data_IF_634317458769
#
_entry.id   IF_634317458769
#
_cell.length_a   1.000
_cell.length_b   1.000
_cell.length_c   1.000
_cell.angle_alpha   90.00
_cell.angle_beta   90.00
_cell.angle_gamma   90.00
#
_symmetry.space_group_name_H-M   'P 1'
#
loop_
_entity.id
_entity.type
_entity.pdbx_description
1 polymer ?
#
# COMPACT_ATOMS: atom_id res chain seq x y z
N UNK A 1 -81.14 -7.49 3.18
CA UNK A 1 -80.51 -6.64 2.74
C UNK A 1 -78.58 -7.37 3.03
N UNK A 2 -78.20 -7.74 1.90
CA UNK A 2 -77.11 -8.22 2.09
C UNK A 2 -75.89 -7.27 1.93
N UNK A 3 -74.70 -7.07 1.90
CA UNK A 3 -73.50 -6.00 1.86
C UNK A 3 -72.53 -6.48 0.57
N UNK A 4 -72.52 -6.52 -0.68
CA UNK A 4 -71.33 -6.98 -1.76
C UNK A 4 -70.58 -6.02 -1.12
N UNK A 5 -69.38 -6.97 -0.42
CA UNK A 5 -68.11 -6.42 -0.15
C UNK A 5 -67.38 -6.49 -1.53
N UNK A 6 -67.06 -5.43 -2.45
CA UNK A 6 -66.27 -4.85 -3.65
C UNK A 6 -64.86 -5.89 -3.15
N UNK A 7 -64.70 -6.80 -3.82
CA UNK A 7 -63.11 -7.78 -3.49
C UNK A 7 -62.51 -7.00 -4.33
N UNK A 8 -61.85 -5.53 -4.23
CA UNK A 8 -61.19 -5.01 -5.16
C UNK A 8 -59.72 -5.94 -5.10
N UNK A 9 -59.09 -6.62 -5.94
CA UNK A 9 -58.30 -7.51 -6.39
C UNK A 9 -56.49 -6.52 -5.69
N UNK A 10 -56.06 -7.15 -5.22
CA UNK A 10 -54.10 -6.60 -4.84
C UNK A 10 -54.10 -6.36 -6.45
N UNK A 11 -53.87 -4.99 -6.60
CA UNK A 11 -52.87 -4.40 -7.57
C UNK A 11 -51.52 -5.05 -7.17
N UNK A 12 -51.01 -5.97 -7.80
CA UNK A 12 -49.48 -5.97 -8.23
C UNK A 12 -48.79 -5.31 -8.43
N UNK A 13 -48.73 -4.45 -8.09
CA UNK A 13 -48.20 -2.91 -8.15
C UNK A 13 -46.33 -3.91 -7.88
N UNK A 14 -46.07 -4.44 -9.26
CA UNK A 14 -44.86 -5.26 -9.28
C UNK A 14 -43.57 -4.32 -8.55
N UNK A 15 -43.08 -5.59 -7.98
CA UNK A 15 -41.23 -4.82 -7.91
C UNK A 15 -40.52 -3.62 -8.37
N UNK A 16 -41.08 -3.57 -9.68
CA UNK A 16 -40.30 -2.99 -10.53
C UNK A 16 -40.68 -1.13 -10.60
N UNK A 17 -42.40 -1.02 -9.69
CA UNK A 17 -42.15 0.47 -9.82
C UNK A 17 -41.86 1.68 -9.56
N UNK A 18 -40.48 1.79 -8.72
CA UNK A 18 -39.36 2.79 -8.65
C UNK A 18 -38.67 2.67 -9.59
N UNK A 19 -37.91 1.29 -10.31
CA UNK A 19 -36.70 0.97 -11.63
C UNK A 19 -37.49 2.62 -12.54
N UNK A 20 -38.85 1.86 -13.42
CA UNK A 20 -39.16 2.86 -14.16
C UNK A 20 -39.28 4.85 -14.08
N UNK A 21 -39.36 4.79 -12.80
CA UNK A 21 -39.84 6.12 -12.88
C UNK A 21 -38.91 7.22 -13.49
N UNK A 22 -39.58 8.55 -13.88
CA UNK A 22 -38.42 9.43 -14.43
C UNK A 22 -37.69 9.89 -13.67
N UNK A 23 -37.95 10.35 -12.21
CA UNK A 23 -37.54 10.80 -11.32
C UNK A 23 -36.74 9.97 -10.39
N UNK A 24 -36.42 8.82 -10.50
CA UNK A 24 -35.56 7.94 -9.84
C UNK A 24 -34.17 7.96 -9.75
N UNK A 25 -33.48 8.64 -10.80
CA UNK A 25 -31.87 9.27 -10.37
C UNK A 25 -32.10 10.31 -9.13
N UNK A 26 -32.65 11.29 -9.12
CA UNK A 26 -32.84 12.02 -8.04
C UNK A 26 -33.28 11.18 -6.79
N UNK A 27 -34.35 10.36 -6.78
CA UNK A 27 -34.68 9.34 -5.59
C UNK A 27 -33.13 8.78 -5.14
N UNK A 28 -32.53 8.04 -6.13
CA UNK A 28 -31.17 7.54 -5.62
C UNK A 28 -30.40 8.27 -5.14
N UNK A 29 -29.73 9.49 -5.50
CA UNK A 29 -28.91 10.77 -4.91
C UNK A 29 -29.30 10.99 -4.07
N UNK A 30 -30.95 11.07 -2.92
CA UNK A 30 -31.51 11.64 -1.87
C UNK A 30 -31.18 10.28 -1.41
N UNK A 31 -31.28 9.27 -1.50
CA UNK A 31 -30.93 7.91 -0.66
C UNK A 31 -29.44 7.84 -0.53
N UNK A 32 -28.64 8.12 -1.54
CA UNK A 32 -27.11 8.22 -1.67
C UNK A 32 -26.40 9.42 -0.32
N UNK A 33 -27.51 10.30 -0.29
CA UNK A 33 -26.85 11.29 0.41
C UNK A 33 -27.66 11.38 1.77
N UNK A 34 -28.02 10.37 2.33
CA UNK A 34 -28.82 9.62 3.37
C UNK A 34 -30.00 10.31 3.85
N UNK A 35 -30.67 10.64 3.13
CA UNK A 35 -32.03 11.48 3.22
C UNK A 35 -32.99 10.54 3.94
N UNK A 36 -33.73 10.92 5.16
CA UNK A 36 -34.98 9.24 5.73
C UNK A 36 -35.27 9.03 3.98
N UNK A 37 -36.04 7.84 4.75
CA UNK A 37 -36.83 7.42 4.05
C UNK A 37 -38.22 8.06 4.00
N UNK A 38 -38.63 8.66 4.84
CA UNK A 38 -39.92 9.17 5.57
C UNK A 38 -40.15 10.32 4.46
N UNK A 39 -38.86 11.26 4.61
CA UNK A 39 -39.16 12.18 4.08
C UNK A 39 -39.24 12.19 2.37
N UNK A 40 -38.37 10.98 1.92
CA UNK A 40 -38.35 10.59 0.63
C UNK A 40 -39.91 10.30 -0.11
N UNK A 41 -40.38 9.38 0.76
CA UNK A 41 -41.89 8.82 0.57
C UNK A 41 -43.10 10.36 0.80
N UNK A 42 -42.59 11.10 1.49
CA UNK A 42 -43.38 12.54 1.31
C UNK A 42 -42.98 13.35 0.09
N UNK A 43 -42.00 13.64 0.00
CA UNK A 43 -41.43 14.51 -0.95
C UNK A 43 -41.70 13.94 -2.87
N UNK A 44 -41.71 12.33 -2.61
CA UNK A 44 -41.52 11.55 -4.14
C UNK A 44 -42.81 10.65 -4.08
N UNK A 45 -44.01 10.77 -3.09
CA UNK A 45 -44.98 10.18 -3.40
C UNK A 45 -44.93 8.40 -3.64
N UNK A 46 -44.03 8.34 -2.49
CA UNK A 46 -43.53 6.51 -1.94
C UNK A 46 -43.83 6.20 -0.68
N UNK A 47 -44.30 4.77 -0.91
CA UNK A 47 -43.89 4.01 0.15
C UNK A 47 -42.77 4.16 0.81
N UNK A 48 -42.31 3.83 2.02
CA UNK A 48 -41.23 4.02 2.69
C UNK A 48 -40.99 2.43 2.84
N UNK A 49 -41.59 1.28 2.53
CA UNK A 49 -41.60 -0.15 2.31
C UNK A 49 -40.79 -0.08 0.80
N UNK A 50 -41.28 0.41 -0.21
CA UNK A 50 -40.68 0.23 -1.63
C UNK A 50 -39.57 0.78 -1.82
N UNK A 51 -39.08 2.67 -1.27
CA UNK A 51 -37.97 2.76 -1.17
C UNK A 51 -37.02 1.90 -0.52
N UNK A 52 -37.18 1.01 0.74
CA UNK A 52 -36.29 0.22 1.50
C UNK A 52 -36.09 -0.88 0.90
N UNK A 53 -37.19 -1.24 0.07
CA UNK A 53 -36.40 -2.87 -1.11
C UNK A 53 -35.79 -2.38 -2.54
N UNK A 54 -36.34 -0.96 -2.97
CA UNK A 54 -35.24 -0.15 -3.74
C UNK A 54 -33.93 -0.49 -3.89
N UNK A 55 -33.94 0.48 -2.44
CA UNK A 55 -32.58 0.43 -1.66
C UNK A 55 -32.03 -0.70 -1.78
N UNK A 56 -32.13 -1.85 -0.67
CA UNK A 56 -31.68 -3.16 -0.99
C UNK A 56 -31.46 -3.85 -1.99
N UNK A 57 -32.53 -4.07 -2.81
CA UNK A 57 -32.14 -5.15 -4.33
C UNK A 57 -31.48 -3.75 -5.40
N UNK A 58 -31.11 -2.98 -5.39
CA UNK A 58 -30.90 -2.31 -6.32
C UNK A 58 -29.87 -1.74 -6.41
N UNK A 59 -30.33 -0.20 -5.23
CA UNK A 59 -28.95 0.48 -4.86
C UNK A 59 -27.84 -0.01 -4.28
N UNK A 60 -27.69 -1.10 -3.40
CA UNK A 60 -26.45 -1.52 -2.86
C UNK A 60 -25.58 -2.62 -3.67
N UNK A 61 -26.39 -3.48 -4.65
CA UNK A 61 -25.66 -3.77 -5.67
C UNK A 61 -25.42 -2.88 -6.97
N UNK A 62 -25.72 -1.73 -7.47
CA UNK A 62 -24.86 -0.92 -8.13
C UNK A 62 -23.81 0.12 -7.53
N UNK A 63 -24.42 0.34 -6.05
CA UNK A 63 -23.16 0.64 -5.65
C UNK A 63 -21.93 -0.25 -5.83
N UNK A 64 -22.08 -1.70 -5.22
CA UNK A 64 -20.48 -2.24 -4.79
C UNK A 64 -20.31 -2.09 -6.11
N UNK A 65 -21.12 -2.20 -7.25
CA UNK A 65 -20.57 -2.61 -8.78
C UNK A 65 -19.46 -1.11 -8.72
N UNK A 66 -20.31 0.06 -8.44
CA UNK A 66 -19.41 1.18 -9.21
C UNK A 66 -18.24 1.35 -8.02
N UNK A 67 -18.10 0.56 -6.33
CA UNK A 67 -17.19 0.70 -6.24
C UNK A 67 -16.07 -0.20 -6.53
N UNK A 68 -16.81 -1.42 -6.64
CA UNK A 68 -15.48 -2.06 -7.27
C UNK A 68 -14.62 -1.58 -8.75
N UNK A 69 -15.77 -1.01 -10.22
CA UNK A 69 -15.17 0.36 -10.78
C UNK A 69 -14.01 0.86 -10.50
N UNK A 70 -14.39 1.84 -9.67
CA UNK A 70 -13.52 3.14 -9.10
C UNK A 70 -12.53 2.47 -8.63
N UNK A 71 -12.77 1.53 -7.62
CA UNK A 71 -11.66 0.69 -7.27
C UNK A 71 -10.30 -0.10 -8.25
N UNK A 72 -11.07 -0.01 -9.35
CA UNK A 72 -10.03 -0.80 -10.35
C UNK A 72 -9.34 0.22 -11.05
N UNK A 73 -10.38 1.51 -11.41
CA UNK A 73 -9.96 2.57 -12.48
C UNK A 73 -8.84 3.73 -11.36
N UNK A 74 -8.95 3.91 -9.82
CA UNK A 74 -7.82 4.22 -9.34
C UNK A 74 -6.77 3.52 -8.88
N UNK A 75 -6.59 1.72 -9.26
CA UNK A 75 -5.56 0.54 -9.33
C UNK A 75 -4.73 0.64 -10.31
N UNK A 76 -5.53 1.13 -11.60
CA UNK A 76 -4.97 1.81 -12.86
C UNK A 76 -4.12 2.58 -12.82
N UNK A 77 -4.78 3.91 -12.35
CA UNK A 77 -3.93 5.08 -12.40
C UNK A 77 -2.69 4.82 -11.46
N UNK A 78 -2.39 4.32 -10.09
CA UNK A 78 -1.46 3.44 -9.32
C UNK A 78 -0.47 3.05 -10.10
N UNK A 79 -0.55 2.19 -10.93
CA UNK A 79 0.43 1.27 -11.71
C UNK A 79 0.68 2.26 -12.82
N UNK A 80 -0.20 3.18 -13.59
CA UNK A 80 0.78 3.97 -14.02
C UNK A 80 1.55 4.75 -13.90
N UNK A 81 1.23 4.99 -12.85
CA UNK A 81 1.96 5.95 -11.91
C UNK A 81 3.22 5.62 -10.79
N UNK A 82 3.19 4.46 -11.12
CA UNK A 82 4.57 3.32 -10.34
C UNK A 82 5.52 3.06 -12.02
N UNK A 83 4.76 2.26 -12.98
CA UNK A 83 5.20 2.50 -13.95
C UNK A 83 6.06 3.35 -14.75
N UNK A 84 5.78 4.65 -14.79
CA UNK A 84 5.90 6.25 -14.72
C UNK A 84 7.51 6.34 -13.98
N UNK A 85 7.24 6.05 -12.51
CA UNK A 85 8.36 6.46 -11.53
C UNK A 85 9.17 4.82 -11.95
N UNK A 86 9.14 3.97 -12.56
CA UNK A 86 10.35 2.94 -12.87
C UNK A 86 10.75 3.36 -13.93
N UNK A 87 10.28 3.90 -15.13
CA UNK A 87 10.95 4.44 -16.27
C UNK A 87 11.83 5.70 -15.75
N UNK A 88 11.45 6.64 -14.92
CA UNK A 88 12.60 7.48 -14.43
C UNK A 88 14.26 7.18 -13.66
N UNK A 89 13.67 6.03 -12.69
CA UNK A 89 15.06 5.48 -12.55
C UNK A 89 15.29 5.28 -13.33
N UNK A 90 15.14 4.23 -14.34
CA UNK A 90 15.72 3.47 -15.11
C UNK A 90 16.59 4.58 -16.17
N UNK A 91 16.02 5.69 -16.43
CA UNK A 91 16.77 6.69 -17.60
C UNK A 91 18.08 7.62 -16.30
N UNK A 92 17.32 7.39 -14.95
CA UNK A 92 18.04 8.23 -14.39
C UNK A 92 19.51 7.49 -13.64
N UNK A 93 19.48 5.79 -13.59
CA UNK A 93 20.82 4.79 -13.48
C UNK A 93 21.49 5.33 -14.96
N UNK A 94 20.91 4.74 -16.22
CA UNK A 94 21.43 5.32 -17.33
C UNK A 94 22.37 6.45 -17.33
N UNK A 95 21.49 7.43 -16.90
CA UNK A 95 22.40 8.48 -17.28
C UNK A 95 23.63 8.76 -15.97
N UNK A 96 23.27 8.27 -14.67
CA UNK A 96 24.40 7.90 -14.02
C UNK A 96 25.36 6.72 -14.36
N UNK A 97 25.05 5.77 -15.38
CA UNK A 97 26.24 4.81 -15.93
C UNK A 97 26.75 5.29 -16.95
N UNK A 98 26.20 6.44 -18.02
CA UNK A 98 26.82 7.11 -18.77
C UNK A 98 27.84 8.15 -18.32
N UNK A 99 27.65 8.79 -16.81
CA UNK A 99 28.53 9.85 -16.23
C UNK A 99 30.30 9.09 -15.89
N UNK A 100 29.39 7.42 -15.48
CA UNK A 100 30.51 6.72 -14.98
C UNK A 100 31.44 5.46 -16.03
N UNK A 101 30.93 5.96 -17.54
CA UNK A 101 32.16 4.92 -18.26
C UNK A 101 33.08 5.76 -18.60
N UNK A 102 34.28 4.91 -18.56
CA UNK A 102 35.20 5.40 -19.04
C UNK A 102 35.05 5.50 -21.21
N UNK A 103 35.88 6.93 -21.17
CA UNK A 103 35.84 7.67 -21.86
C UNK A 103 36.53 6.77 -23.30
N UNK A 104 37.82 6.32 -22.50
CA UNK A 104 39.00 5.59 -23.76
C UNK A 104 37.98 4.21 -23.81
N UNK A 105 37.13 3.35 -22.60
CA UNK A 105 36.71 1.89 -22.28
C UNK A 105 35.68 2.03 -22.10
N UNK A 106 34.43 1.79 -23.13
CA UNK A 106 33.29 1.86 -22.92
C UNK A 106 32.96 0.64 -21.77
N UNK A 107 33.79 -0.23 -21.40
CA UNK A 107 33.42 -1.59 -21.05
C UNK A 107 33.92 -1.46 -19.31
N UNK A 108 34.15 -0.22 -19.37
CA UNK A 108 35.01 0.29 -18.03
C UNK A 108 34.74 1.16 -17.06
N UNK A 109 33.99 1.04 -15.91
CA UNK A 109 33.91 2.30 -15.02
C UNK A 109 35.36 3.10 -14.92
N UNK A 110 34.74 4.34 -14.85
CA UNK A 110 36.19 5.54 -14.52
C UNK A 110 35.61 6.98 -13.45
N UNK A 111 36.17 7.08 -12.39
CA UNK A 111 35.67 8.00 -11.61
C UNK A 111 36.16 9.39 -12.58
N UNK A 112 37.42 9.22 -12.47
CA UNK A 112 38.16 10.55 -13.10
C UNK A 112 38.55 10.86 -11.75
N UNK A 113 39.07 12.14 -11.79
CA UNK A 113 39.38 13.20 -10.74
C UNK A 113 38.04 13.42 -9.29
N UNK A 114 37.22 12.48 -9.53
CA UNK A 114 36.08 12.70 -8.47
C UNK A 114 36.88 11.23 -7.64
N UNK A 115 37.31 9.89 -8.29
CA UNK A 115 37.29 8.69 -7.43
C UNK A 115 38.44 9.14 -6.21
N UNK A 116 39.19 10.44 -6.53
CA UNK A 116 39.69 10.67 -5.34
C UNK A 116 39.36 11.27 -3.94
N UNK A 117 38.05 11.63 -4.51
CA UNK A 117 36.99 12.05 -2.95
C UNK A 117 36.20 11.58 -2.56
N UNK A 118 36.41 10.10 -2.44
CA UNK A 118 35.14 9.16 -2.09
C UNK A 118 36.31 8.51 -1.38
N UNK A 119 35.82 8.06 -0.19
CA UNK A 119 36.70 6.88 0.93
C UNK A 119 35.73 6.11 0.96
N UNK A 120 36.50 4.75 1.38
CA UNK A 120 35.86 3.66 1.45
C UNK A 120 36.65 3.02 2.97
N UNK A 121 35.58 2.84 3.55
CA UNK A 121 35.89 2.16 4.53
C UNK A 121 35.71 0.83 4.56
N UNK A 122 36.36 -0.12 4.71
CA UNK A 122 36.15 -1.59 4.37
C UNK A 122 37.04 -2.71 5.80
N UNK A 123 36.65 -3.76 5.86
CA UNK A 123 37.14 -4.55 6.79
C UNK A 123 38.16 -5.79 5.82
N UNK A 124 39.32 -5.82 5.98
CA UNK A 124 40.22 -7.01 5.46
C UNK A 124 40.55 -8.49 6.15
N UNK A 125 40.27 -9.19 5.79
CA UNK A 125 40.86 -10.08 6.45
C UNK A 125 42.51 -10.93 6.46
N UNK A 126 43.50 -10.48 6.91
CA UNK A 126 44.92 -10.78 7.03
C UNK A 126 44.98 -12.49 6.66
N UNK A 127 46.22 -12.70 6.42
CA UNK A 127 46.54 -14.18 5.99
C UNK A 127 46.33 -14.59 7.51
N UNK A 128 46.59 -13.88 8.35
CA UNK A 128 46.75 -14.15 9.56
C UNK A 128 45.13 -14.53 10.33
N UNK A 129 44.26 -14.38 9.96
CA UNK A 129 42.95 -14.45 9.76
C UNK A 129 42.17 -13.54 10.85
N UNK A 130 42.49 -12.31 11.17
CA UNK A 130 42.64 -11.08 11.83
C UNK A 130 41.89 -10.17 10.67
N UNK A 131 40.64 -9.30 11.20
CA UNK A 131 39.75 -8.61 10.47
C UNK A 131 40.21 -7.01 10.50
N UNK A 132 40.93 -6.55 9.90
CA UNK A 132 41.61 -5.24 10.00
C UNK A 132 40.19 -4.24 9.48
N UNK A 133 40.13 -3.15 9.97
CA UNK A 133 39.25 -2.00 9.38
C UNK A 133 40.28 -1.01 8.52
N UNK A 134 40.34 -0.71 7.36
CA UNK A 134 40.97 -0.41 6.43
C UNK A 134 40.23 1.26 5.21
N UNK A 135 40.96 2.13 5.41
CA UNK A 135 40.49 3.24 4.73
C UNK A 135 41.54 3.47 2.90
N UNK A 136 40.15 3.52 1.94
CA UNK A 136 41.14 3.77 0.89
C UNK A 136 40.42 4.79 -0.26
N UNK A 137 40.36 5.14 -0.80
CA UNK A 137 39.94 5.82 -1.96
C UNK A 137 39.14 4.70 -3.04
N UNK A 138 38.11 5.52 -3.75
CA UNK A 138 37.18 3.77 -4.15
C UNK A 138 37.79 3.94 -5.56
N UNK A 139 38.82 4.59 -6.40
CA UNK A 139 39.15 3.86 -7.53
C UNK A 139 40.02 3.51 -7.18
N UNK A 140 40.89 3.54 -6.18
CA UNK A 140 42.38 2.22 -5.62
C UNK A 140 41.47 1.23 -5.08
N UNK A 141 40.11 1.16 -4.51
CA UNK A 141 39.68 -0.08 -4.47
C UNK A 141 39.01 -0.71 -5.71
N UNK A 142 38.78 -0.26 -6.29
CA UNK A 142 38.23 -0.74 -7.73
C UNK A 142 39.15 -1.45 -8.41
N UNK A 143 39.66 -0.54 -8.67
CA UNK A 143 41.26 -1.64 -9.19
C UNK A 143 41.86 -2.54 -8.60
N UNK A 144 42.19 -2.50 -7.30
CA UNK A 144 41.99 -3.43 -6.87
C UNK A 144 41.42 -4.66 -7.12
N UNK A 145 40.21 -4.63 -6.91
CA UNK A 145 39.00 -5.42 -6.99
C UNK A 145 39.10 -6.22 -7.79
N UNK A 146 39.18 -5.48 -9.40
CA UNK A 146 39.21 -6.24 -11.10
C UNK A 146 40.54 -6.65 -11.33
N UNK A 147 41.66 -6.19 -10.21
CA UNK A 147 43.21 -6.89 -10.58
C UNK A 147 43.25 -7.74 -9.41
N UNK A 148 43.17 -8.01 -8.28
CA UNK A 148 43.12 -9.16 -7.19
C UNK A 148 41.81 -10.40 -7.26
N UNK A 149 40.76 -10.09 -7.89
CA UNK A 149 39.69 -11.22 -7.44
C UNK A 149 39.67 -11.42 -6.03
N UNK A 150 39.24 -10.81 -5.28
CA UNK A 150 39.51 -10.38 -3.69
C UNK A 150 38.45 -10.70 -3.09
N UNK A 151 37.54 -11.44 -3.20
CA UNK A 151 36.11 -11.49 -2.66
C UNK A 151 35.32 -11.89 -1.17
N UNK A 152 36.83 -11.43 -0.53
CA UNK A 152 36.38 -11.49 1.10
C UNK A 152 36.67 -10.26 1.53
N UNK A 153 36.21 -8.96 0.55
CA UNK A 153 36.39 -7.65 1.08
C UNK A 153 34.88 -7.25 1.71
N UNK A 154 34.18 -6.90 2.58
CA UNK A 154 33.54 -6.53 3.03
C UNK A 154 33.51 -4.87 3.22
N UNK A 155 32.42 -3.66 2.24
CA UNK A 155 32.45 -2.51 2.71
C UNK A 155 31.78 -2.50 3.69
N UNK A 156 31.96 -1.46 4.80
CA UNK A 156 31.52 -1.08 6.20
C UNK A 156 30.90 0.14 5.94
N UNK A 157 31.81 1.18 5.60
CA UNK A 157 31.00 2.27 5.11
C UNK A 157 31.47 3.15 4.37
N UNK A 158 30.91 4.33 3.03
CA UNK A 158 30.94 4.88 2.42
C UNK A 158 31.01 6.09 2.96
N UNK A 159 31.97 7.27 3.07
CA UNK A 159 32.68 8.59 3.11
C UNK A 159 32.42 9.20 1.87
N UNK A 160 31.52 10.14 1.64
CA UNK A 160 31.67 11.07 0.36
C UNK A 160 31.54 12.46 0.71
N UNK A 161 32.65 13.33 0.51
CA UNK A 161 33.26 14.70 1.12
C UNK A 161 32.41 15.95 0.75
N UNK A 162 31.76 15.43 -0.43
CA UNK A 162 31.30 16.34 -1.57
C UNK A 162 29.61 16.28 -1.08
N UNK A 163 29.03 17.37 -1.79
CA UNK A 163 27.64 17.71 -1.72
C UNK A 163 27.15 16.86 -3.31
N UNK A 164 27.41 15.54 -3.67
CA UNK A 164 27.21 14.96 -4.60
C UNK A 164 26.12 14.64 -5.00
N UNK A 165 25.67 14.83 -6.08
CA UNK A 165 24.58 14.73 -7.07
C UNK A 165 24.20 13.12 -6.56
N UNK A 166 25.26 12.28 -6.91
CA UNK A 166 25.44 10.85 -6.89
C UNK A 166 24.68 10.09 -5.33
N UNK A 167 25.17 11.10 -4.67
CA UNK A 167 24.62 10.40 -3.13
C UNK A 167 23.10 10.71 -2.97
N UNK A 168 22.65 11.77 -3.37
CA UNK A 168 21.35 12.15 -3.08
C UNK A 168 20.51 11.19 -4.15
N UNK A 169 21.35 10.61 -5.46
CA UNK A 169 20.83 9.84 -6.44
C UNK A 169 20.47 8.16 -5.47
N UNK A 170 21.45 7.83 -5.05
CA UNK A 170 21.42 6.43 -4.42
C UNK A 170 19.88 6.45 -3.05
N UNK A 171 20.55 7.85 -2.41
CA UNK A 171 19.17 8.08 -1.20
C UNK A 171 18.36 7.96 -2.08
N UNK A 172 18.11 8.97 -3.28
CA UNK A 172 16.27 8.56 -3.77
C UNK A 172 16.26 7.22 -4.14
N UNK A 173 16.98 6.27 -4.78
CA UNK A 173 17.00 5.04 -5.15
C UNK A 173 16.70 3.99 -4.22
N UNK A 174 17.07 4.15 -3.19
CA UNK A 174 17.53 3.50 -1.92
C UNK A 174 15.80 3.92 -1.19
N UNK A 175 15.11 4.93 -1.38
CA UNK A 175 13.92 5.67 -0.80
C UNK A 175 12.91 5.08 -2.16
N UNK A 176 12.94 5.33 -2.80
CA UNK A 176 12.22 4.40 -3.90
C UNK A 176 12.01 2.68 -3.95
N UNK A 177 13.33 1.86 -3.76
CA UNK A 177 12.98 0.48 -3.38
C UNK A 177 12.29 0.13 -2.07
N UNK A 178 12.33 0.66 -1.11
CA UNK A 178 11.67 1.03 -0.18
C UNK A 178 10.26 1.03 0.11
N UNK A 179 9.35 2.14 -0.98
CA UNK A 179 8.32 2.24 -1.49
C UNK A 179 7.57 1.32 -2.54
N UNK A 180 8.69 0.29 -3.38
CA UNK A 180 8.60 -0.53 -4.21
C UNK A 180 7.84 -1.87 -3.08
N UNK A 181 9.10 -2.40 -2.50
CA UNK A 181 8.53 -2.95 -1.37
C UNK A 181 7.51 -2.57 -0.47
N UNK A 182 7.27 -1.92 0.08
CA UNK A 182 6.16 -1.39 0.50
C UNK A 182 4.81 -1.85 -0.06
N UNK A 183 4.43 -1.45 -1.38
CA UNK A 183 3.52 -1.94 -2.67
C UNK A 183 3.51 -3.33 -2.98
N UNK A 184 4.95 -4.15 -2.88
CA UNK A 184 4.59 -5.61 -2.81
C UNK A 184 4.11 -6.57 -2.25
N UNK A 185 4.40 -5.90 -0.84
CA UNK A 185 4.08 -6.32 0.83
C UNK A 185 2.15 -5.81 0.61
N UNK A 186 1.85 -4.73 0.12
CA UNK A 186 0.41 -4.19 0.48
C UNK A 186 -0.48 -4.89 -0.93
N UNK A 187 0.17 -5.62 -1.76
CA UNK A 187 -0.29 -6.32 -2.88
C UNK A 187 -0.21 -7.63 -2.85
N UNK A 188 0.37 -8.57 -1.38
CA UNK A 188 0.56 -9.52 -1.01
C UNK A 188 1.22 -10.55 -2.49
N UNK A 189 2.58 -9.80 -3.09
CA UNK A 189 3.45 -10.37 -3.88
C UNK A 189 4.93 -10.60 -3.24
N UNK A 190 4.95 -9.67 -2.02
CA UNK A 190 6.18 -10.31 -1.58
C UNK A 190 5.94 -11.20 -0.24
N UNK A 191 6.70 -12.22 -0.44
CA UNK A 191 5.93 -12.58 0.74
C UNK A 191 5.98 -12.82 1.97
N UNK A 192 5.12 -12.95 2.90
CA UNK A 192 5.07 -12.26 4.39
C UNK A 192 5.82 -11.30 4.82
N UNK A 193 5.35 -10.32 4.42
CA UNK A 193 5.82 -9.06 5.84
C UNK A 193 4.32 -9.31 6.54
N UNK A 194 4.49 -9.87 7.67
CA UNK A 194 3.62 -9.47 8.71
C UNK A 194 3.57 -8.09 8.82
N UNK A 195 2.85 -7.53 8.59
CA UNK A 195 2.46 -5.85 8.99
C UNK A 195 2.03 -6.30 10.16
N UNK A 196 3.01 -6.22 10.90
CA UNK A 196 2.37 -5.81 12.37
C UNK A 196 1.30 -4.70 13.09
N UNK A 197 0.18 -4.97 13.08
CA UNK A 197 -0.40 -3.98 12.96
C UNK A 197 -0.82 -3.77 14.04
N UNK A 198 -0.03 -4.57 15.25
CA UNK A 198 -0.21 -4.45 16.66
C UNK A 198 0.55 -2.84 16.78
N UNK A 199 1.42 -2.83 16.76
CA UNK A 199 2.82 -1.44 16.65
C UNK A 199 1.67 -0.35 15.75
N UNK A 200 0.38 -0.29 14.99
CA UNK A 200 0.59 0.88 14.18
C UNK A 200 -0.44 1.60 14.71
N UNK A 201 -0.29 2.89 14.38
CA UNK A 201 -0.92 3.94 15.61
C UNK A 201 -2.62 4.35 15.73
N UNK A 202 -2.74 3.74 14.59
CA UNK A 202 -4.28 3.58 14.33
C UNK A 202 -4.79 2.84 15.10
N UNK A 203 -4.40 0.88 15.36
CA UNK A 203 -4.97 0.21 15.86
C UNK A 203 -5.12 0.30 17.35
N UNK A 204 -4.07 1.08 17.92
CA UNK A 204 -3.56 1.37 19.28
C UNK A 204 -4.42 2.50 19.83
N UNK A 205 -4.57 3.66 18.92
CA UNK A 205 -5.57 4.38 19.35
C UNK A 205 -7.22 3.61 19.23
N UNK A 206 -7.28 3.05 18.09
CA UNK A 206 -8.88 2.33 18.13
C UNK A 206 -9.14 1.22 19.50
N UNK A 207 -8.02 0.31 19.66
CA UNK A 207 -8.02 -1.01 21.32
C UNK A 207 -8.00 0.23 22.15
N UNK A 208 -7.28 1.70 22.44
CA UNK A 208 -7.79 2.22 23.68
C UNK A 208 -9.31 2.48 23.72
N UNK A 209 -9.77 3.13 23.00
CA UNK A 209 -11.26 3.64 22.83
C UNK A 209 -12.25 2.74 22.82
N UNK A 210 -11.93 1.26 22.65
CA UNK A 210 -12.81 0.23 22.73
C UNK A 210 -12.87 -0.47 24.04
N UNK A 211 -11.67 -0.54 24.51
CA UNK A 211 -11.01 -0.58 26.39
C UNK A 211 -11.66 0.91 26.93
N UNK A 212 -11.78 1.55 26.59
CA UNK A 212 -12.85 3.12 27.23
C UNK A 212 -13.84 2.88 27.36
N UNK A 213 -14.60 2.45 26.10
CA UNK A 213 -15.72 2.14 26.04
C UNK A 213 -16.42 1.11 26.87
N UNK A 214 -15.33 -0.05 27.17
CA UNK A 214 -15.69 -1.36 27.77
C UNK A 214 -15.12 -1.71 28.96
N UNK A 215 -15.10 -0.35 29.93
CA UNK A 215 -14.56 -0.26 31.50
C UNK A 215 -15.41 -0.50 32.34
N UNK A 216 -16.79 -0.56 31.64
CA UNK A 216 -17.72 -0.78 32.70
C UNK A 216 -18.44 -2.31 32.65
N UNK A 217 -18.05 -2.70 31.81
CA UNK A 217 -18.08 -4.26 31.28
C UNK A 217 -16.39 -4.99 31.36
N UNK A 218 -16.31 -5.91 32.18
CA UNK A 218 -15.39 -6.73 32.49
C UNK A 218 -15.42 -7.75 31.89
N UNK A 219 -16.44 -8.78 31.52
CA UNK A 219 -16.85 -9.81 30.78
C UNK A 219 -16.59 -9.53 28.99
N UNK A 220 -17.09 -8.53 28.95
CA UNK A 220 -17.06 -7.94 27.67
C UNK A 220 -15.41 -7.40 26.91
N UNK A 221 -15.03 -7.12 28.15
CA UNK A 221 -13.42 -6.62 27.81
C UNK A 221 -12.36 -8.17 27.85
N UNK A 222 -12.68 -9.19 28.49
CA UNK A 222 -11.50 -10.74 28.48
C UNK A 222 -12.52 -11.36 27.48
N UNK A 223 -13.67 -11.55 26.91
CA UNK A 223 -14.36 -11.95 25.45
C UNK A 223 -13.51 -11.13 24.65
N UNK A 224 -13.08 -9.75 24.20
CA UNK A 224 -13.05 -9.28 23.39
C UNK A 224 -10.97 -9.59 22.93
N UNK A 225 -10.53 -9.84 24.49
CA UNK A 225 -9.40 -9.84 24.48
C UNK A 225 -8.93 -11.50 23.97
N UNK A 226 -10.08 -12.34 24.42
CA UNK A 226 -10.08 -13.79 24.08
C UNK A 226 -9.78 -13.94 22.57
N UNK A 227 -11.24 -12.96 21.67
CA UNK A 227 -11.01 -13.52 20.33
C UNK A 227 -9.64 -12.63 19.57
N UNK A 228 -9.15 -11.46 20.30
CA UNK A 228 -8.40 -11.02 19.56
C UNK A 228 -6.65 -11.66 19.69
N UNK A 229 -6.67 -12.54 20.66
CA UNK A 229 -5.62 -13.68 20.80
C UNK A 229 -5.66 -14.75 19.74
N UNK A 230 -6.93 -15.04 19.89
CA UNK A 230 -7.56 -16.27 18.79
C UNK A 230 -7.71 -16.16 17.40
N UNK A 231 -7.60 -14.63 17.08
CA UNK A 231 -7.59 -13.99 15.74
C UNK A 231 -5.96 -13.51 15.40
N UNK A 232 -5.45 -13.53 16.18
CA UNK A 232 -3.60 -13.60 15.73
C UNK A 232 -3.26 -14.81 16.02
N UNK A 233 -2.50 -15.13 14.45
CA UNK A 233 -2.10 -16.17 13.98
C UNK A 233 -0.67 -16.73 14.95
N UNK A 234 -0.58 -17.89 16.04
CA UNK A 234 0.43 -18.28 16.68
C UNK A 234 1.19 -17.70 16.14
N UNK A 235 2.70 -17.28 16.51
CA UNK A 235 3.59 -16.18 16.11
C UNK A 235 4.68 -17.54 16.60
N UNK A 236 4.21 -18.40 16.62
CA UNK A 236 5.81 -20.03 17.01
C UNK A 236 6.15 -20.92 15.68
N UNK A 237 7.12 -20.97 15.23
CA UNK A 237 7.78 -22.30 14.23
C UNK A 237 8.05 -21.35 12.84
N UNK A 238 9.17 -20.49 13.30
CA UNK A 238 9.97 -20.15 11.88
C UNK A 238 11.59 -19.53 12.48
N UNK A 239 11.90 -20.44 13.85
CA UNK A 239 13.34 -20.78 13.62
C UNK A 239 13.61 -22.19 13.47
N UNK A 240 13.50 -22.20 11.93
CA UNK A 240 14.60 -23.90 11.94
C UNK A 240 15.02 -23.34 10.47
N UNK A 241 16.41 -23.11 10.32
CA UNK A 241 16.58 -23.08 8.87
C UNK A 241 17.38 -22.07 8.63
#
# INVERSE_FOLDING_TARGET
>A
MNKMKDNKEPHKKGENFLKNRPDIKEIEKDIIAGVSLRQLGLKYNCSDSSLSRYKNKYLVVKCSVSQAERNLKEGEELLNLLQSHIGNVVKLSNACLEQLQDPENPDKLFLGARGTEITVSYMKTTASGTQIKAKENLQVMIDRLINTMDNDTVVTKIEINTTDRAHTLIAAANALNKHIRLFGDLCGQLGNTTINITNQPLFVAFTKEVISLLAQYPGAREKLAEQMRLSLPDAEENNND
#
